data_IF_078156433129
#
_entry.id   IF_078156433129
#
_cell.length_a   1.000
_cell.length_b   1.000
_cell.length_c   1.000
_cell.angle_alpha   90.00
_cell.angle_beta   90.00
_cell.angle_gamma   90.00
#
_symmetry.space_group_name_H-M   'P 1'
#
loop_
_entity.id
_entity.type
_entity.pdbx_description
1 polymer ?
#
# COMPACT_ATOMS: atom_id res chain seq x y z
N UNK A 1 30.12 -7.05 -10.22
CA UNK A 1 30.63 -6.09 -8.91
C UNK A 1 30.51 -4.59 -9.21
N UNK A 2 29.54 -3.94 -7.91
CA UNK A 2 29.41 -2.77 -8.07
C UNK A 2 30.91 -2.15 -7.40
N UNK A 3 31.76 -1.30 -7.71
CA UNK A 3 32.75 -0.94 -7.26
C UNK A 3 32.62 0.07 -6.14
N UNK A 4 33.32 0.30 -5.01
CA UNK A 4 32.66 1.21 -3.87
C UNK A 4 33.55 2.60 -4.01
N UNK A 5 33.95 2.92 -5.22
CA UNK A 5 34.71 4.62 -5.30
C UNK A 5 32.94 4.98 -5.87
N UNK A 6 32.13 4.17 -6.68
CA UNK A 6 31.65 4.83 -7.98
C UNK A 6 30.25 5.93 -6.52
N UNK A 7 30.25 4.76 -5.29
CA UNK A 7 28.94 5.46 -4.77
C UNK A 7 29.21 6.24 -3.88
N UNK A 8 30.36 6.57 -3.30
CA UNK A 8 31.27 7.88 -2.87
C UNK A 8 31.33 9.08 -3.63
N UNK A 9 31.17 8.95 -4.65
CA UNK A 9 31.39 10.13 -5.72
C UNK A 9 29.76 10.50 -6.14
N UNK A 10 29.01 9.92 -6.14
CA UNK A 10 27.79 9.73 -6.30
C UNK A 10 26.76 10.40 -5.33
N UNK A 11 27.07 9.56 -3.84
CA UNK A 11 26.92 10.38 -2.47
C UNK A 11 27.67 12.25 -2.33
N UNK A 12 28.78 12.23 -2.75
CA UNK A 12 28.99 13.96 -2.31
C UNK A 12 28.20 14.90 -3.85
N UNK A 13 28.16 14.38 -4.84
CA UNK A 13 27.28 15.19 -6.15
C UNK A 13 25.60 15.91 -5.17
N UNK A 14 25.01 14.58 -4.76
CA UNK A 14 24.02 14.55 -4.29
C UNK A 14 23.31 15.66 -2.87
N UNK A 15 24.96 15.97 -1.98
CA UNK A 15 24.93 16.67 -0.96
C UNK A 15 24.97 17.46 -1.27
N UNK A 16 25.73 18.19 -2.32
CA UNK A 16 25.71 19.39 -2.96
C UNK A 16 24.95 20.09 -3.77
N UNK A 17 23.67 19.03 -4.01
CA UNK A 17 22.36 19.55 -5.03
C UNK A 17 21.41 20.15 -4.11
N UNK A 18 20.98 19.47 -2.65
CA UNK A 18 20.75 19.24 -1.73
C UNK A 18 21.32 20.78 -0.96
N UNK A 19 22.17 21.24 -0.74
CA UNK A 19 22.80 22.05 -0.33
C UNK A 19 22.09 23.40 -1.07
N UNK A 20 22.54 23.62 -2.46
CA UNK A 20 21.72 24.39 -3.16
C UNK A 20 20.36 24.71 -3.26
N UNK A 21 19.69 23.76 -3.12
CA UNK A 21 18.16 23.57 -2.68
C UNK A 21 17.80 24.58 -1.11
N UNK A 22 18.61 23.83 -0.49
CA UNK A 22 18.51 24.44 0.79
C UNK A 22 18.49 25.48 1.03
N UNK A 23 19.58 26.53 0.30
CA UNK A 23 19.99 28.27 0.39
C UNK A 23 18.85 28.85 -0.74
N UNK A 24 18.21 27.71 -2.04
CA UNK A 24 17.32 28.32 -2.61
C UNK A 24 15.93 28.41 -1.99
N UNK A 25 15.50 27.75 -0.82
CA UNK A 25 14.27 27.53 -0.29
C UNK A 25 14.04 28.62 1.05
N UNK A 26 12.98 29.94 1.39
CA UNK A 26 12.60 30.30 2.13
C UNK A 26 11.69 29.65 3.02
N UNK A 27 11.40 28.42 2.45
CA UNK A 27 10.14 27.77 3.85
C UNK A 27 10.82 27.08 4.75
N UNK A 28 10.96 27.06 5.99
CA UNK A 28 11.62 26.71 7.17
C UNK A 28 11.07 25.57 7.14
N UNK A 29 10.14 24.90 6.51
CA UNK A 29 9.71 23.46 6.71
C UNK A 29 10.70 22.33 5.91
N UNK A 30 10.54 23.17 4.50
CA UNK A 30 11.51 22.46 3.39
C UNK A 30 12.67 22.64 3.47
N UNK A 31 13.56 23.60 4.21
CA UNK A 31 14.58 23.75 5.22
C UNK A 31 14.78 22.36 6.06
N UNK A 32 14.11 22.42 6.57
CA UNK A 32 13.98 21.71 8.27
C UNK A 32 14.36 20.15 7.23
N UNK A 33 13.11 19.52 6.26
CA UNK A 33 13.04 18.67 5.28
C UNK A 33 14.63 17.93 4.93
N UNK A 34 15.12 19.26 4.32
CA UNK A 34 16.38 18.92 3.24
C UNK A 34 17.88 18.72 4.50
N UNK A 35 17.54 19.77 5.28
CA UNK A 35 19.00 19.16 6.52
C UNK A 35 18.87 17.74 7.37
N UNK A 36 17.18 17.64 7.25
CA UNK A 36 17.16 16.29 7.93
C UNK A 36 17.60 15.23 6.77
N UNK A 37 17.81 15.64 5.83
CA UNK A 37 17.96 14.45 4.56
C UNK A 37 19.53 14.01 4.41
N UNK A 38 20.66 14.98 4.97
CA UNK A 38 21.59 15.06 4.98
C UNK A 38 22.17 14.86 6.27
N UNK A 39 21.95 14.93 7.32
CA UNK A 39 21.96 15.12 8.88
C UNK A 39 22.84 14.04 9.63
N UNK A 40 22.27 13.07 9.05
CA UNK A 40 23.04 11.13 9.45
C UNK A 40 24.06 10.91 8.50
N UNK A 41 24.67 11.56 7.58
CA UNK A 41 25.27 11.49 6.58
C UNK A 41 26.95 12.33 7.06
N UNK A 42 26.60 13.71 7.39
CA UNK A 42 27.69 14.42 7.59
C UNK A 42 27.43 15.07 9.42
N UNK A 43 28.98 15.03 9.86
CA UNK A 43 28.91 15.33 10.92
C UNK A 43 28.37 16.80 11.48
N UNK A 44 28.55 17.13 12.68
CA UNK A 44 27.74 18.63 12.80
C UNK A 44 28.47 19.55 12.58
N UNK A 45 30.19 19.45 12.49
CA UNK A 45 30.97 20.46 12.06
C UNK A 45 31.16 20.50 10.72
N UNK A 46 31.20 18.98 9.88
CA UNK A 46 30.92 19.87 8.74
C UNK A 46 29.88 20.37 7.93
N UNK A 47 28.48 20.33 8.86
CA UNK A 47 27.16 21.11 8.24
C UNK A 47 26.91 22.35 8.79
N UNK A 48 27.89 22.41 9.91
CA UNK A 48 28.39 23.91 10.35
C UNK A 48 29.17 24.82 9.50
N UNK A 49 30.08 24.18 8.92
CA UNK A 49 31.13 24.61 7.75
C UNK A 49 29.94 25.32 6.48
N UNK A 50 29.31 24.11 5.98
CA UNK A 50 28.62 24.10 5.01
C UNK A 50 27.72 25.20 4.70
N UNK A 51 27.06 25.87 6.18
CA UNK A 51 25.87 26.67 6.31
C UNK A 51 26.25 27.40 8.08
N UNK A 52 26.20 28.57 7.80
CA UNK A 52 27.09 29.04 8.80
C UNK A 52 26.12 29.38 10.04
N UNK A 53 25.31 29.65 9.12
CA UNK A 53 24.10 30.27 10.22
C UNK A 53 23.44 29.17 10.64
N UNK A 54 24.17 28.12 10.86
CA UNK A 54 22.91 26.76 11.11
C UNK A 54 23.61 26.55 12.63
N UNK A 55 22.51 26.40 13.38
CA UNK A 55 22.92 25.81 14.99
C UNK A 55 22.74 24.81 15.38
N UNK A 56 23.82 24.03 16.35
CA UNK A 56 23.96 22.91 16.93
C UNK A 56 22.07 22.32 17.01
N UNK A 57 21.44 23.28 17.34
CA UNK A 57 20.00 22.81 18.21
C UNK A 57 19.30 22.50 16.42
N UNK A 58 19.35 23.18 15.26
CA UNK A 58 18.43 22.64 14.86
C UNK A 58 19.31 21.64 14.00
N UNK A 59 20.21 21.33 13.90
CA UNK A 59 20.44 19.83 13.56
C UNK A 59 20.41 18.86 14.25
N UNK A 60 20.65 18.98 15.50
CA UNK A 60 19.71 17.99 16.46
C UNK A 60 18.42 17.87 16.27
N UNK A 61 17.46 18.95 16.03
CA UNK A 61 16.08 18.91 15.63
C UNK A 61 15.75 18.18 14.55
N UNK A 62 16.18 18.63 13.20
CA UNK A 62 16.48 17.58 11.77
C UNK A 62 16.94 16.00 12.05
N UNK A 63 17.88 15.96 13.32
CA UNK A 63 17.68 14.62 13.53
C UNK A 63 16.94 13.79 14.31
N UNK A 64 16.73 14.31 15.20
CA UNK A 64 15.38 13.65 15.94
C UNK A 64 13.97 13.62 15.14
N UNK A 65 13.75 14.84 13.76
CA UNK A 65 12.57 14.56 13.67
C UNK A 65 12.65 12.73 12.36
N UNK A 66 13.45 12.87 11.72
CA UNK A 66 14.31 11.29 11.27
C UNK A 66 13.80 10.16 12.01
N UNK A 67 14.10 10.16 13.51
CA UNK A 67 14.42 9.33 14.30
C UNK A 67 12.74 9.51 14.69
N UNK A 68 12.35 10.54 14.61
CA UNK A 68 10.30 10.47 15.47
C UNK A 68 9.70 9.71 13.83
N UNK A 69 9.95 10.15 12.56
CA UNK A 69 9.83 9.47 11.65
C UNK A 69 10.00 8.25 11.46
N UNK A 70 11.10 7.66 11.81
CA UNK A 70 11.08 6.20 11.45
C UNK A 70 10.90 5.34 13.11
N UNK A 71 10.83 6.18 14.36
CA UNK A 71 10.05 5.25 15.31
C UNK A 71 8.42 5.41 15.19
N UNK A 72 7.76 6.50 14.42
CA UNK A 72 5.90 6.48 14.27
C UNK A 72 5.70 5.97 12.83
N UNK A 73 7.25 5.94 11.95
CA UNK A 73 6.23 5.23 10.89
C UNK A 73 7.09 3.54 10.63
N UNK A 74 8.06 3.30 11.19
CA UNK A 74 8.73 2.20 11.29
C UNK A 74 8.02 1.07 11.96
N UNK A 75 6.82 1.06 12.91
CA UNK A 75 6.01 0.30 13.78
C UNK A 75 4.64 0.37 13.00
N UNK A 76 3.71 1.46 11.72
CA UNK A 76 3.18 1.20 11.37
C UNK A 76 2.79 1.14 10.31
N UNK A 77 3.82 1.42 8.94
CA UNK A 77 3.44 1.08 7.38
C UNK A 77 4.40 0.29 6.67
N UNK A 78 5.16 -0.10 7.69
CA UNK A 78 6.21 -1.57 7.00
C UNK A 78 4.78 -2.72 7.39
N UNK A 79 4.50 -2.45 8.00
CA UNK A 79 3.15 -3.72 8.71
C UNK A 79 2.26 -3.72 7.85
N UNK A 80 2.09 -3.02 6.92
CA UNK A 80 0.83 -2.69 5.67
C UNK A 80 1.02 -3.23 4.57
N UNK A 81 2.62 -3.14 4.49
CA UNK A 81 2.81 -3.11 2.97
C UNK A 81 3.88 -4.79 2.73
N UNK A 82 4.02 -5.54 3.97
CA UNK A 82 4.88 -6.80 4.02
C UNK A 82 3.82 -7.84 3.51
N UNK A 83 3.76 -8.59 2.41
CA UNK A 83 2.65 -9.49 2.42
C UNK A 83 3.16 -10.88 3.31
N UNK A 84 4.15 -10.29 3.61
CA UNK A 84 4.37 -11.33 4.66
C UNK A 84 3.71 -11.28 6.15
N UNK A 85 3.32 -10.10 6.93
CA UNK A 85 2.56 -9.79 7.83
C UNK A 85 1.59 -9.85 8.09
N UNK A 86 0.93 -9.84 7.07
CA UNK A 86 -0.77 -10.47 6.66
C UNK A 86 -0.95 -11.66 6.99
N UNK A 87 0.11 -12.63 7.15
CA UNK A 87 -0.38 -13.87 7.90
C UNK A 87 -0.28 -14.31 9.28
N UNK A 88 0.23 -13.17 10.31
CA UNK A 88 -0.09 -13.32 11.46
C UNK A 88 -1.28 -12.67 12.16
N UNK A 89 -2.44 -11.61 11.81
CA UNK A 89 -3.40 -11.02 12.51
C UNK A 89 -4.33 -11.99 11.89
N UNK A 90 -4.67 -13.14 11.53
CA UNK A 90 -6.54 -14.10 11.24
C UNK A 90 -5.54 -15.26 11.42
N UNK A 91 -5.80 -15.77 12.89
CA UNK A 91 -5.35 -17.17 13.27
C UNK A 91 -6.89 -17.65 12.85
N UNK A 92 -7.13 -18.33 12.22
CA UNK A 92 -8.49 -19.06 11.76
C UNK A 92 -8.87 -19.23 10.60
N UNK A 93 -9.58 -20.28 10.15
CA UNK A 93 -10.22 -20.61 8.78
C UNK A 93 -11.34 -20.94 8.90
N UNK A 94 -12.41 -20.13 7.99
CA UNK A 94 -14.01 -20.50 7.87
C UNK A 94 -14.61 -21.01 6.48
N UNK A 95 -15.58 -22.32 6.91
CA UNK A 95 -15.79 -22.88 5.85
C UNK A 95 -17.19 -22.14 5.41
N UNK A 96 -16.96 -21.44 4.13
CA UNK A 96 -17.82 -21.01 3.33
C UNK A 96 -18.62 -22.37 2.28
N UNK A 97 -20.06 -22.93 2.69
CA UNK A 97 -21.31 -23.27 2.17
C UNK A 97 -21.55 -23.04 0.48
N UNK A 98 -21.20 -23.79 -0.38
CA UNK A 98 -21.48 -23.15 -1.67
C UNK A 98 -23.18 -24.06 -1.18
N UNK A 99 -23.82 -23.17 -2.62
CA UNK A 99 -25.49 -23.83 -2.72
C UNK A 99 -25.08 -25.47 -3.36
N UNK A 100 -24.11 -25.55 -4.00
CA UNK A 100 -23.44 -26.68 -4.84
C UNK A 100 -23.70 -28.06 -3.76
N UNK A 101 -23.57 -27.40 -2.27
CA UNK A 101 -23.34 -27.95 -1.46
C UNK A 101 -21.70 -28.17 -0.95
N UNK A 102 -21.19 -27.87 -1.88
CA UNK A 102 -19.43 -27.95 -1.45
C UNK A 102 -19.22 -27.22 -0.45
N UNK A 103 -17.99 -27.26 -0.02
CA UNK A 103 -17.40 -26.18 1.24
C UNK A 103 -16.35 -25.48 0.77
N UNK A 104 -16.06 -24.69 0.96
CA UNK A 104 -14.77 -23.90 0.72
C UNK A 104 -14.19 -23.49 1.92
N UNK A 105 -12.58 -23.78 2.22
CA UNK A 105 -12.28 -22.79 3.44
C UNK A 105 -11.33 -21.70 3.32
N UNK A 106 -11.78 -20.46 3.89
CA UNK A 106 -11.46 -19.17 3.79
C UNK A 106 -11.11 -18.56 4.89
N UNK A 107 -9.86 -17.80 5.09
CA UNK A 107 -8.97 -17.61 5.37
C UNK A 107 -9.75 -15.99 6.13
N UNK A 108 -9.55 -16.33 7.67
CA UNK A 108 -10.39 -14.97 8.08
C UNK A 108 -9.97 -13.94 7.64
N UNK A 109 -8.57 -13.27 7.49
CA UNK A 109 -7.82 -12.46 6.28
C UNK A 109 -8.80 -11.95 5.48
N UNK A 110 -8.81 -12.71 3.88
CA UNK A 110 -9.25 -12.69 3.30
C UNK A 110 -11.16 -12.11 3.79
N UNK A 111 -11.53 -12.99 4.42
CA UNK A 111 -13.18 -12.29 4.76
C UNK A 111 -13.27 -10.86 5.31
N UNK A 112 -11.87 -10.76 6.50
CA UNK A 112 -12.18 -9.09 6.62
C UNK A 112 -11.48 -8.15 6.17
N UNK A 113 -10.39 -8.23 4.83
CA UNK A 113 -9.96 -7.13 3.89
C UNK A 113 -11.33 -7.07 2.62
N UNK A 114 -11.89 -8.19 2.65
CA UNK A 114 -13.45 -7.72 1.88
C UNK A 114 -14.42 -6.79 2.70
N UNK A 115 -14.73 -7.39 3.57
CA UNK A 115 -15.40 -6.56 4.83
C UNK A 115 -15.16 -5.36 4.87
N UNK A 116 -13.76 -4.73 5.26
CA UNK A 116 -12.57 -3.30 4.39
C UNK A 116 -12.94 -2.78 3.34
N UNK A 117 -13.18 -3.45 2.52
CA UNK A 117 -13.39 -2.57 1.29
C UNK A 117 -14.45 -2.39 0.78
N UNK A 118 -15.95 -3.42 1.02
CA UNK A 118 -16.98 -2.95 1.24
C UNK A 118 -17.34 -2.01 2.14
N UNK A 119 -17.16 -1.69 3.10
CA UNK A 119 -17.10 -0.26 4.24
C UNK A 119 -16.50 1.10 3.60
N UNK A 120 -15.71 0.77 2.67
CA UNK A 120 -14.88 1.99 2.23
C UNK A 120 -15.94 2.84 0.74
N UNK A 121 -16.57 1.28 0.38
CA UNK A 121 -17.50 1.56 -0.57
C UNK A 121 -18.15 2.04 -0.65
N UNK A 122 -19.26 1.71 0.29
CA UNK A 122 -20.47 2.04 1.07
C UNK A 122 -20.59 3.36 2.19
N UNK A 123 -19.14 3.95 2.29
CA UNK A 123 -18.99 5.39 2.73
C UNK A 123 -18.61 6.50 1.71
N UNK A 124 -18.19 6.24 0.84
CA UNK A 124 -17.96 6.34 -0.72
C UNK A 124 -19.34 6.79 -1.37
N UNK A 125 -20.50 5.53 -1.63
CA UNK A 125 -21.75 5.90 -1.70
C UNK A 125 -22.48 6.78 -1.01
N UNK A 126 -22.30 6.60 0.56
CA UNK A 126 -23.10 7.74 1.26
C UNK A 126 -22.69 8.96 1.17
N UNK A 127 -21.72 9.12 0.61
CA UNK A 127 -20.99 10.26 0.67
C UNK A 127 -21.72 11.16 -0.53
N UNK A 128 -22.27 10.39 -2.10
CA UNK A 128 -21.79 10.77 -3.18
C UNK A 128 -23.80 10.77 -2.93
N UNK A 129 -24.40 10.28 -2.19
CA UNK A 129 -26.03 10.16 -2.18
C UNK A 129 -26.50 11.18 -1.09
N UNK A 130 -25.59 12.17 -0.11
CA UNK A 130 -25.67 12.70 0.64
C UNK A 130 -26.32 11.70 1.79
N UNK A 131 -26.34 10.72 1.83
CA UNK A 131 -26.54 10.05 2.62
C UNK A 131 -26.20 9.89 4.26
N UNK A 132 -26.56 9.75 5.38
CA UNK A 132 -26.03 9.86 6.89
C UNK A 132 -25.33 8.11 7.09
N UNK A 133 -24.14 8.25 7.14
CA UNK A 133 -23.66 6.43 6.67
C UNK A 133 -23.88 6.13 8.39
N UNK A 134 -23.95 4.69 8.16
CA UNK A 134 -24.08 3.84 9.78
C UNK A 134 -22.40 3.83 10.29
N UNK A 135 -22.13 4.08 11.58
CA UNK A 135 -21.02 3.72 12.31
C UNK A 135 -20.66 2.38 12.06
N UNK A 136 -18.95 2.32 11.77
CA UNK A 136 -17.93 1.83 11.40
C UNK A 136 -18.28 0.32 12.74
N UNK A 137 -18.57 0.42 13.75
CA UNK A 137 -19.02 -0.97 14.74
C UNK A 137 -20.20 -1.02 14.07
N UNK A 138 -21.27 -0.55 13.84
CA UNK A 138 -22.21 -1.92 13.20
C UNK A 138 -22.68 -1.91 12.41
N UNK A 139 -21.88 -1.08 11.39
CA UNK A 139 -21.29 -2.25 10.10
C UNK A 139 -20.55 -3.42 9.89
N UNK A 140 -19.52 -3.40 10.62
CA UNK A 140 -18.52 -4.67 11.02
C UNK A 140 -19.60 -5.99 11.81
N UNK A 141 -20.51 -5.48 12.30
CA UNK A 141 -21.34 -6.48 13.16
C UNK A 141 -22.48 -7.11 11.99
N UNK A 142 -22.63 -6.07 11.38
CA UNK A 142 -23.77 -6.52 10.34
C UNK A 142 -23.14 -7.76 9.90
N UNK A 143 -21.42 -7.16 8.98
CA UNK A 143 -21.45 -8.59 8.17
C UNK A 143 -20.32 -9.42 8.79
N UNK A 144 -20.45 -9.74 10.13
CA UNK A 144 -19.79 -10.55 10.64
C UNK A 144 -21.25 -11.57 10.42
N UNK A 145 -22.62 -11.30 11.48
CA UNK A 145 -23.45 -12.16 10.79
C UNK A 145 -24.18 -12.21 9.81
N UNK A 146 -23.54 -12.01 8.69
CA UNK A 146 -24.10 -12.42 7.50
C UNK A 146 -22.84 -13.21 7.04
N UNK A 147 -23.68 -14.43 7.26
CA UNK A 147 -22.87 -15.36 6.78
C UNK A 147 -22.13 -15.32 4.85
N UNK A 148 -21.33 -15.26 5.05
CA UNK A 148 -20.55 -15.21 3.33
C UNK A 148 -20.90 -16.76 2.68
N UNK A 149 -22.32 -16.72 2.33
CA UNK A 149 -22.26 -17.53 0.51
C UNK A 149 -21.78 -17.10 -0.46
N UNK A 150 -21.13 -17.77 -1.15
CA UNK A 150 -21.03 -17.92 -2.44
C UNK A 150 -22.18 -18.68 -3.28
N UNK A 151 -23.14 -17.17 -3.09
CA UNK A 151 -24.03 -17.43 -4.53
C UNK A 151 -23.48 -17.48 -5.84
N UNK A 152 -23.54 -18.78 -6.25
CA UNK A 152 -23.38 -19.24 -8.16
C UNK A 152 -24.33 -18.48 -9.09
N UNK A 153 -24.81 -17.49 -8.91
CA UNK A 153 -25.40 -16.25 -9.59
C UNK A 153 -24.77 -14.93 -10.19
N UNK A 154 -23.93 -15.38 -11.34
CA UNK A 154 -24.26 -14.01 -11.94
C UNK A 154 -24.10 -14.84 -13.45
N UNK A 155 -25.06 -14.87 -13.88
CA UNK A 155 -25.50 -15.63 -15.12
C UNK A 155 -25.52 -14.19 -16.17
N UNK A 156 -24.79 -13.29 -16.29
CA UNK A 156 -24.97 -11.92 -16.79
C UNK A 156 -23.57 -11.23 -17.16
N UNK A 157 -22.55 -12.06 -17.34
CA UNK A 157 -21.45 -11.53 -18.25
C UNK A 157 -20.39 -12.57 -18.27
N UNK A 158 -20.04 -13.04 -17.15
CA UNK A 158 -18.33 -14.16 -17.43
C UNK A 158 -18.90 -15.04 -18.24
N UNK A 159 -20.28 -15.59 -18.04
CA UNK A 159 -20.77 -16.90 -18.74
C UNK A 159 -20.41 -16.78 -20.44
N UNK A 160 -21.07 -15.16 -20.62
CA UNK A 160 -21.44 -15.42 -22.44
C UNK A 160 -19.61 -15.12 -22.74
N UNK A 161 -18.98 -14.49 -22.06
CA UNK A 161 -17.81 -14.37 -22.44
C UNK A 161 -16.62 -15.63 -22.70
N UNK A 162 -17.36 -16.76 -21.49
CA UNK A 162 -16.60 -18.08 -21.51
C UNK A 162 -17.12 -18.94 -22.57
N UNK A 163 -18.41 -18.95 -22.80
CA UNK A 163 -18.96 -19.93 -23.96
C UNK A 163 -19.41 -18.89 -25.23
N UNK A 164 -18.89 -17.63 -25.50
CA UNK A 164 -17.98 -17.42 -26.62
C UNK A 164 -16.87 -17.74 -26.84
N UNK A 165 -15.94 -17.84 -25.91
CA UNK A 165 -14.39 -18.44 -26.61
C UNK A 165 -14.63 -19.88 -26.66
N UNK A 166 -15.26 -20.75 -25.25
CA UNK A 166 -15.44 -21.86 -26.12
C UNK A 166 -16.23 -22.08 -27.44
N UNK A 167 -16.90 -21.32 -27.74
CA UNK A 167 -17.79 -21.78 -28.98
C UNK A 167 -16.44 -20.98 -30.28
N UNK A 168 -16.13 -20.17 -30.24
CA UNK A 168 -14.66 -19.93 -31.26
C UNK A 168 -13.87 -20.95 -31.21
N UNK A 169 -13.67 -21.36 -30.21
CA UNK A 169 -12.01 -22.49 -30.02
C UNK A 169 -12.52 -24.07 -30.95
N UNK A 170 -14.20 -24.39 -30.38
CA UNK A 170 -14.12 -25.21 -31.06
C UNK A 170 -14.81 -25.20 -32.18
N UNK A 171 -15.09 -23.50 -33.06
CA UNK A 171 -14.92 -23.66 -34.66
C UNK A 171 -13.43 -23.40 -35.30
N UNK A 172 -13.04 -23.23 -34.31
CA UNK A 172 -11.12 -23.14 -34.79
C UNK A 172 -10.41 -24.06 -35.15
N UNK A 173 -10.82 -25.92 -34.02
CA UNK A 173 -10.61 -26.79 -34.38
C UNK A 173 -11.19 -27.19 -35.34
N UNK A 174 -12.33 -27.20 -35.69
CA UNK A 174 -13.05 -27.28 -37.22
C UNK A 174 -12.38 -27.27 -38.26
N UNK A 175 -12.38 -26.09 -38.34
CA UNK A 175 -11.40 -25.98 -39.54
C UNK A 175 -10.32 -25.90 -39.49
N UNK A 176 -9.24 -26.31 -38.60
CA UNK A 176 -7.97 -26.97 -38.59
C UNK A 176 -8.33 -28.66 -38.97
N UNK A 177 -9.40 -29.29 -38.70
CA UNK A 177 -10.20 -30.80 -39.06
C UNK A 177 -10.40 -30.85 -40.68
N UNK A 178 -11.13 -29.41 -40.96
CA UNK A 178 -10.94 -29.13 -43.00
C UNK A 178 -9.78 -28.48 -43.45
N UNK A 179 -8.93 -28.56 -43.27
CA UNK A 179 -7.38 -28.33 -43.92
C UNK A 179 -7.17 -30.25 -44.20
N UNK A 180 -7.93 -30.73 -45.54
CA UNK A 180 -7.52 -31.65 -45.91
C UNK A 180 -6.43 -31.07 -47.34
#
# INVERSE_FOLDING_TARGET
MKNPHDQNVVQTDLVQEILQLYNATTDNRIRRQLLALISKQLSKQELMKAIPDLTTYRIDQARLDITTAFSSVATCTQLFLDPSFIQIVSYGTRDLKMESGNTITIPNVVRTACHTKLKQMYQSYCREVEFQPLGISSLFKILEACAASKRTSLHGLDNIAAEGSEGYDNLINLDECYKL
#
